data_IF_785418091194
#
_entry.id   IF_785418091194
#
_cell.length_a   1.000
_cell.length_b   1.000
_cell.length_c   1.000
_cell.angle_alpha   90.00
_cell.angle_beta   90.00
_cell.angle_gamma   90.00
#
_symmetry.space_group_name_H-M   'P 1'
#
loop_
_entity.id
_entity.type
_entity.pdbx_description
1 polymer ?
#
# COMPACT_ATOMS: atom_id res chain seq x y z
N UNK A 1 55.87 -80.49 50.73
CA UNK A 1 54.72 -79.53 50.99
C UNK A 1 55.90 -78.38 50.07
N UNK A 2 55.42 -78.26 48.59
CA UNK A 2 55.95 -77.19 47.74
C UNK A 2 55.06 -76.02 47.02
N UNK A 3 54.65 -75.41 47.46
CA UNK A 3 53.90 -74.33 47.13
C UNK A 3 54.57 -73.77 45.63
N UNK A 4 53.48 -73.49 44.78
CA UNK A 4 53.58 -73.47 42.90
C UNK A 4 52.77 -71.78 43.52
N UNK A 5 53.28 -70.77 42.85
CA UNK A 5 52.99 -69.55 42.34
C UNK A 5 52.34 -69.52 40.90
N UNK A 6 51.59 -69.25 40.70
CA UNK A 6 51.22 -69.30 39.55
C UNK A 6 51.24 -67.47 39.10
N UNK A 7 51.69 -66.91 38.46
CA UNK A 7 51.68 -65.67 37.66
C UNK A 7 50.64 -65.48 36.62
N UNK A 8 49.65 -64.96 37.18
CA UNK A 8 48.38 -64.64 35.87
C UNK A 8 49.10 -63.15 35.15
N UNK A 9 49.09 -63.43 33.73
CA UNK A 9 49.41 -61.91 33.38
C UNK A 9 47.91 -61.35 32.88
N UNK A 10 47.54 -60.47 33.63
CA UNK A 10 46.17 -59.39 32.85
C UNK A 10 47.10 -58.52 32.09
N UNK A 11 46.29 -58.46 30.14
CA UNK A 11 46.61 -57.07 29.70
C UNK A 11 45.32 -55.93 29.72
N UNK A 12 46.11 -55.24 30.11
CA UNK A 12 45.26 -53.75 30.17
C UNK A 12 45.07 -53.84 28.63
N UNK A 13 43.57 -53.92 27.94
CA UNK A 13 43.40 -53.04 27.05
C UNK A 13 42.86 -52.25 27.64
N UNK A 14 43.92 -50.75 26.80
CA UNK A 14 43.39 -49.43 26.70
C UNK A 14 42.51 -49.05 25.61
N UNK A 15 41.45 -48.93 25.95
CA UNK A 15 40.01 -48.52 25.17
C UNK A 15 40.13 -47.30 24.68
N UNK A 16 41.02 -46.71 23.69
CA UNK A 16 41.23 -45.18 23.29
C UNK A 16 39.43 -44.99 22.88
N UNK A 17 38.52 -44.45 23.25
CA UNK A 17 37.71 -43.59 23.23
C UNK A 17 37.54 -42.15 22.09
N UNK A 18 37.49 -42.42 20.98
CA UNK A 18 37.58 -41.43 20.33
C UNK A 18 36.51 -40.55 20.09
N UNK A 19 35.99 -39.78 20.71
CA UNK A 19 34.77 -38.65 20.84
C UNK A 19 35.19 -37.96 19.38
N UNK A 20 34.42 -38.41 18.60
CA UNK A 20 34.17 -37.39 17.28
C UNK A 20 32.73 -36.94 17.77
N UNK A 21 33.13 -35.41 18.20
CA UNK A 21 32.57 -33.80 18.01
C UNK A 21 31.97 -33.80 16.61
N UNK A 22 30.87 -34.51 16.67
CA UNK A 22 30.25 -33.88 15.10
C UNK A 22 29.74 -32.30 15.66
N UNK A 23 30.22 -31.60 15.34
CA UNK A 23 30.19 -30.52 15.08
C UNK A 23 29.20 -30.47 13.93
N UNK A 24 27.48 -30.60 14.24
CA UNK A 24 26.61 -29.94 13.68
C UNK A 24 26.69 -28.34 13.32
N UNK A 25 27.52 -28.49 12.51
CA UNK A 25 27.51 -26.84 11.85
C UNK A 25 25.79 -26.64 11.55
N UNK A 26 25.08 -25.76 12.17
CA UNK A 26 24.04 -25.29 11.68
C UNK A 26 24.22 -24.59 10.14
N UNK A 27 24.27 -25.10 9.23
CA UNK A 27 23.78 -24.71 8.19
C UNK A 27 23.12 -23.84 8.24
N UNK A 28 23.61 -22.54 7.81
CA UNK A 28 23.23 -20.76 7.75
C UNK A 28 22.04 -21.32 6.50
N UNK A 29 20.49 -21.40 6.95
CA UNK A 29 19.72 -21.51 6.19
C UNK A 29 20.13 -21.07 4.91
N UNK A 30 20.10 -21.52 3.71
CA UNK A 30 20.06 -20.83 2.37
C UNK A 30 18.83 -20.17 1.66
N UNK A 31 17.94 -19.79 2.66
CA UNK A 31 16.40 -19.18 2.92
C UNK A 31 16.86 -17.52 3.07
N UNK A 32 16.17 -16.69 2.69
CA UNK A 32 16.51 -15.08 3.13
C UNK A 32 14.39 -15.28 3.23
N UNK A 33 14.71 -15.14 4.85
CA UNK A 33 12.90 -15.50 5.62
C UNK A 33 12.81 -13.64 6.06
N UNK A 34 10.78 -13.58 4.92
CA UNK A 34 10.40 -12.42 4.80
C UNK A 34 9.32 -12.18 5.54
N UNK A 35 8.96 -11.46 6.48
CA UNK A 35 7.90 -11.28 7.30
C UNK A 35 6.88 -10.82 6.01
N UNK A 36 5.40 -11.43 6.01
CA UNK A 36 4.19 -10.84 5.59
C UNK A 36 3.40 -10.56 6.94
N UNK A 37 3.30 -9.25 6.95
CA UNK A 37 2.22 -8.58 8.28
C UNK A 37 1.28 -7.72 7.51
N UNK A 38 -0.12 -8.52 7.97
CA UNK A 38 -1.27 -7.49 7.85
C UNK A 38 -2.69 -8.13 7.83
N UNK A 39 -3.93 -7.40 8.06
CA UNK A 39 -4.65 -7.73 8.53
C UNK A 39 -5.36 -8.81 7.54
N UNK A 40 -4.88 -10.51 7.63
CA UNK A 40 -4.95 -11.51 6.81
C UNK A 40 -6.41 -12.00 6.24
N UNK A 41 -7.62 -10.99 7.52
CA UNK A 41 -9.00 -11.86 7.04
C UNK A 41 -9.54 -10.83 5.85
N UNK A 42 -8.51 -9.63 6.11
CA UNK A 42 -9.10 -8.84 5.06
C UNK A 42 -8.68 -8.68 3.63
N UNK A 43 -9.67 -7.61 2.61
CA UNK A 43 -8.57 -7.73 1.27
C UNK A 43 -7.09 -7.09 1.41
N UNK A 44 -7.32 -5.99 2.40
CA UNK A 44 -5.88 -5.43 2.42
C UNK A 44 -5.19 -5.97 2.12
N UNK A 45 -4.96 -7.30 3.45
CA UNK A 45 -3.43 -8.35 3.79
C UNK A 45 -3.97 -9.44 2.96
N UNK A 46 -4.87 -9.84 2.09
CA UNK A 46 -4.92 -10.73 1.48
C UNK A 46 -4.09 -9.96 -0.13
N UNK A 47 -4.29 -8.70 -0.35
CA UNK A 47 -3.52 -8.44 -1.50
C UNK A 47 -2.08 -8.17 -0.92
N UNK A 48 -1.60 -7.82 0.01
CA UNK A 48 -0.16 -8.05 0.95
C UNK A 48 0.60 -9.16 0.03
N UNK A 49 -0.62 -10.25 0.91
CA UNK A 49 0.58 -11.76 0.92
C UNK A 49 0.57 -11.88 -0.78
N UNK A 50 -0.75 -11.75 -1.49
CA UNK A 50 -1.14 -12.00 -3.05
C UNK A 50 0.21 -11.48 -3.42
N UNK A 51 0.41 -10.24 -3.52
CA UNK A 51 1.70 -9.84 -3.87
C UNK A 51 3.28 -10.27 -3.71
N UNK A 52 2.89 -10.46 -2.26
CA UNK A 52 4.52 -10.88 -1.80
C UNK A 52 4.70 -12.68 -2.64
N UNK A 53 3.71 -13.58 -2.45
CA UNK A 53 3.52 -14.61 -3.02
C UNK A 53 3.85 -14.27 -4.68
N UNK A 54 3.55 -13.97 -5.36
CA UNK A 54 4.09 -13.52 -6.81
C UNK A 54 5.56 -12.96 -6.90
N UNK A 55 5.84 -12.24 -5.92
CA UNK A 55 7.20 -12.02 -6.17
C UNK A 55 8.38 -13.15 -5.68
N UNK A 56 7.89 -13.92 -4.76
CA UNK A 56 8.88 -15.15 -4.31
C UNK A 56 8.94 -16.14 -5.19
N UNK A 57 7.60 -16.65 -5.78
CA UNK A 57 7.50 -17.52 -6.80
C UNK A 57 8.46 -17.19 -7.94
N UNK A 58 7.98 -15.74 -8.58
CA UNK A 58 8.83 -15.27 -9.98
C UNK A 58 10.91 -15.44 -9.32
N UNK A 59 10.85 -15.05 -8.18
CA UNK A 59 12.50 -14.95 -8.02
C UNK A 59 13.23 -16.43 -7.75
N UNK A 60 12.11 -16.87 -6.63
CA UNK A 60 12.33 -18.66 -7.00
C UNK A 60 12.56 -19.73 -8.02
N UNK A 61 11.62 -19.67 -8.77
CA UNK A 61 11.64 -19.73 -10.28
C UNK A 61 13.54 -19.90 -10.95
N UNK A 62 13.21 -18.60 -10.85
CA UNK A 62 15.15 -17.94 -11.34
C UNK A 62 15.77 -18.35 -10.75
N UNK A 63 15.98 -19.56 -9.44
CA UNK A 63 17.11 -19.76 -9.18
C UNK A 63 16.99 -19.27 -7.26
N UNK A 64 16.40 -18.12 -7.00
CA UNK A 64 16.72 -17.37 -5.55
C UNK A 64 17.09 -16.20 -5.87
N UNK A 65 17.79 -15.65 -4.93
CA UNK A 65 18.68 -14.24 -5.07
C UNK A 65 20.22 -14.46 -4.74
N UNK A 66 20.42 -14.07 -5.33
CA UNK A 66 22.17 -13.86 -5.43
C UNK A 66 23.01 -13.37 -3.68
N UNK A 67 23.72 -14.02 -3.23
CA UNK A 67 24.33 -12.91 -1.87
C UNK A 67 25.38 -13.28 -1.70
N UNK A 68 25.96 -13.04 -2.63
CA UNK A 68 27.82 -12.84 -2.78
C UNK A 68 27.81 -13.76 -3.77
N UNK A 69 28.39 -14.77 -3.00
CA UNK A 69 28.59 -16.42 -4.23
C UNK A 69 27.71 -16.80 -3.58
N UNK A 70 26.46 -17.03 -2.96
CA UNK A 70 25.37 -17.85 -2.69
C UNK A 70 24.12 -17.15 -3.30
N UNK A 71 23.39 -18.60 -3.67
CA UNK A 71 21.70 -18.24 -4.32
C UNK A 71 21.18 -18.71 -2.97
N UNK A 72 20.47 -17.92 -2.91
CA UNK A 72 19.25 -18.12 -1.92
C UNK A 72 17.58 -18.15 -2.50
N UNK A 73 16.91 -18.65 -1.45
CA UNK A 73 15.87 -19.18 -1.61
C UNK A 73 14.78 -17.56 -1.05
N UNK A 74 13.99 -17.43 -1.29
CA UNK A 74 13.05 -16.35 -0.58
C UNK A 74 11.91 -17.56 -0.21
N UNK A 75 11.46 -17.40 1.81
CA UNK A 75 10.87 -18.17 2.43
C UNK A 75 9.74 -17.21 3.26
N UNK A 76 8.39 -16.74 2.41
CA UNK A 76 7.22 -15.98 3.53
C UNK A 76 7.33 -16.87 4.27
N UNK A 77 6.22 -15.81 5.46
CA UNK A 77 6.18 -16.13 6.49
C UNK A 77 5.05 -15.07 6.88
N UNK A 78 3.85 -15.69 6.48
CA UNK A 78 2.77 -14.66 6.90
C UNK A 78 2.60 -14.87 8.63
N UNK A 79 1.58 -13.40 8.69
CA UNK A 79 1.33 -13.24 9.93
C UNK A 79 0.10 -12.21 9.58
N UNK A 80 -1.10 -12.27 10.49
CA UNK A 80 -2.16 -11.71 10.52
C UNK A 80 -2.31 -10.88 11.81
N UNK A 81 -1.96 -9.62 11.77
CA UNK A 81 -2.26 -8.20 12.43
C UNK A 81 -3.00 -8.20 13.47
N UNK A 82 -4.23 -8.51 13.08
CA UNK A 82 -5.51 -8.38 13.35
C UNK A 82 -5.91 -6.86 13.71
N UNK A 83 -5.23 -5.90 13.26
CA UNK A 83 -4.84 -4.57 13.45
C UNK A 83 -6.26 -3.49 13.05
N UNK A 84 -7.17 -4.55 12.53
CA UNK A 84 -8.25 -3.37 12.49
C UNK A 84 -9.27 -3.68 13.97
N UNK A 85 -9.12 -4.79 14.88
CA UNK A 85 -9.45 -4.64 16.26
C UNK A 85 -8.81 -4.85 17.38
N UNK A 86 -7.06 -5.03 17.08
CA UNK A 86 -6.14 -4.75 18.47
C UNK A 86 -4.78 -4.79 17.86
N UNK A 87 -4.46 -3.54 18.48
CA UNK A 87 -3.11 -3.07 18.17
C UNK A 87 -1.72 -4.06 18.90
N UNK A 88 -2.41 -4.64 20.22
CA UNK A 88 -1.50 -5.24 20.75
C UNK A 88 -1.35 -6.84 19.95
N UNK A 89 -2.57 -7.32 19.14
CA UNK A 89 -2.35 -8.21 18.47
C UNK A 89 -1.47 -8.04 17.08
N UNK A 90 -1.53 -7.14 16.39
CA UNK A 90 -0.44 -6.74 15.69
C UNK A 90 1.36 -6.10 16.14
N UNK A 91 1.68 -5.68 17.15
CA UNK A 91 2.82 -5.72 17.87
C UNK A 91 3.19 -7.28 18.37
N UNK A 92 2.82 -8.10 18.70
CA UNK A 92 2.71 -9.42 19.34
C UNK A 92 3.03 -10.24 17.77
N UNK A 93 2.35 -10.22 16.89
CA UNK A 93 2.82 -10.57 15.91
C UNK A 93 3.95 -10.16 15.00
N UNK A 94 4.67 -9.03 15.11
CA UNK A 94 5.49 -8.75 14.85
C UNK A 94 6.99 -8.85 15.38
N UNK A 95 6.85 -8.76 16.77
CA UNK A 95 7.64 -9.67 17.50
C UNK A 95 7.68 -11.09 17.03
N UNK A 96 7.27 -11.28 17.05
CA UNK A 96 6.83 -13.27 16.67
C UNK A 96 7.83 -13.42 15.54
N UNK A 97 7.21 -12.50 14.33
CA UNK A 97 8.02 -12.76 13.30
C UNK A 97 9.67 -12.25 13.76
N UNK A 98 10.76 -11.83 14.46
CA UNK A 98 11.12 -11.32 14.53
C UNK A 98 12.13 -12.07 15.83
N UNK A 99 11.81 -12.33 16.72
CA UNK A 99 12.07 -13.45 17.67
C UNK A 99 12.24 -14.69 17.46
N UNK A 100 10.94 -15.17 17.28
CA UNK A 100 10.68 -16.45 16.97
C UNK A 100 11.30 -17.28 15.54
N UNK A 101 10.46 -16.29 14.42
CA UNK A 101 10.48 -16.73 13.27
C UNK A 101 11.95 -16.37 12.13
N UNK A 102 12.38 -15.21 13.10
CA UNK A 102 14.04 -14.73 12.65
C UNK A 102 13.81 -14.26 11.42
N UNK A 103 12.85 -13.45 10.96
CA UNK A 103 12.80 -12.73 9.68
C UNK A 103 13.87 -12.22 9.26
N UNK A 104 14.64 -11.81 8.11
CA UNK A 104 15.28 -10.64 7.99
C UNK A 104 14.57 -9.44 7.58
N UNK A 105 13.60 -9.47 6.85
CA UNK A 105 13.08 -8.53 6.56
C UNK A 105 11.23 -8.73 6.52
N UNK A 106 10.80 -7.23 7.08
CA UNK A 106 8.77 -7.34 6.65
C UNK A 106 8.67 -6.53 6.06
N UNK A 107 7.45 -6.89 5.13
CA UNK A 107 6.88 -6.21 3.95
C UNK A 107 5.08 -5.96 4.58
N UNK A 108 4.57 -4.77 4.33
CA UNK A 108 3.07 -5.28 4.92
C UNK A 108 2.66 -3.92 5.99
N UNK A 109 1.67 -4.00 6.51
CA UNK A 109 0.89 -3.28 7.58
C UNK A 109 -0.47 -2.49 6.94
N UNK A 110 -1.04 -2.01 7.36
CA UNK A 110 -2.26 -1.20 6.87
C UNK A 110 -2.75 0.14 7.76
N UNK A 111 -3.10 -0.16 9.12
CA UNK A 111 -3.64 0.91 10.01
C UNK A 111 -2.23 1.56 10.27
N UNK A 112 -2.61 2.97 10.31
CA UNK A 112 -1.68 4.01 11.15
C UNK A 112 -1.41 3.69 12.35
N UNK A 113 -1.80 3.42 13.22
CA UNK A 113 -1.91 3.28 14.17
C UNK A 113 -1.15 1.95 14.96
N UNK A 114 -1.55 0.85 14.21
CA UNK A 114 -0.81 -0.41 14.36
C UNK A 114 1.08 -0.54 13.53
N UNK A 115 0.74 0.00 12.69
CA UNK A 115 2.28 0.47 11.58
C UNK A 115 3.24 1.55 12.89
N UNK A 116 2.63 2.14 13.56
CA UNK A 116 3.37 2.95 14.25
C UNK A 116 4.03 2.27 15.39
N UNK A 117 3.49 1.36 15.99
CA UNK A 117 3.81 0.40 17.06
C UNK A 117 4.95 -0.65 16.22
N UNK A 118 4.59 -1.35 15.28
CA UNK A 118 5.06 -2.36 14.77
C UNK A 118 6.23 -2.14 14.15
N UNK A 119 6.87 -0.59 13.63
CA UNK A 119 7.78 0.78 13.24
C UNK A 119 9.01 0.43 14.33
N UNK A 120 8.38 0.74 15.56
CA UNK A 120 8.87 0.86 16.90
C UNK A 120 9.87 -0.75 16.66
N UNK A 121 8.76 -1.76 17.18
CA UNK A 121 9.88 -2.96 17.33
C UNK A 121 10.81 -3.37 16.25
N UNK A 122 9.75 -3.20 14.61
CA UNK A 122 11.32 -3.42 13.53
C UNK A 122 12.42 -2.88 13.70
N UNK A 123 11.80 -1.46 14.16
CA UNK A 123 13.19 -0.60 14.06
C UNK A 123 14.86 -0.98 15.03
N UNK A 124 13.82 -1.47 16.44
CA UNK A 124 15.08 -1.78 17.30
C UNK A 124 15.50 -2.87 17.19
N UNK A 125 15.35 -3.74 16.46
CA UNK A 125 15.55 -5.00 16.09
C UNK A 125 16.29 -4.80 15.07
N UNK A 126 16.81 -3.85 14.29
CA UNK A 126 17.02 -3.58 12.82
C UNK A 126 17.04 -4.32 11.99
N UNK A 127 15.69 -4.47 11.84
CA UNK A 127 15.03 -5.37 10.95
C UNK A 127 14.36 -4.43 10.13
N UNK A 128 14.46 -4.10 8.54
CA UNK A 128 14.23 -3.61 7.95
C UNK A 128 12.47 -3.61 7.46
N UNK A 129 11.68 -2.74 7.60
CA UNK A 129 10.67 -2.62 7.46
C UNK A 129 9.72 -1.87 6.33
N UNK A 130 9.32 -2.45 5.30
CA UNK A 130 8.23 -1.86 4.12
C UNK A 130 6.94 -1.73 4.48
N UNK A 131 6.77 -0.61 4.88
CA UNK A 131 5.03 -0.24 5.00
C UNK A 131 4.52 -0.32 3.91
N UNK A 132 3.60 -1.19 3.54
CA UNK A 132 2.54 -1.44 2.50
C UNK A 132 1.07 -1.26 2.80
N UNK A 133 0.59 0.07 3.43
CA UNK A 133 -0.66 0.74 3.52
C UNK A 133 -0.93 1.38 4.84
N UNK A 134 -0.03 1.80 5.41
CA UNK A 134 -0.53 3.11 6.27
C UNK A 134 0.39 4.58 5.51
N UNK A 135 -0.82 5.38 5.63
CA UNK A 135 -0.32 6.54 4.84
C UNK A 135 0.41 7.71 5.56
N UNK A 136 0.03 7.62 6.83
CA UNK A 136 0.75 8.92 7.73
C UNK A 136 2.22 9.09 7.34
N UNK A 137 2.10 10.63 7.12
CA UNK A 137 3.53 11.26 6.93
C UNK A 137 4.58 11.18 7.95
N UNK A 138 3.70 11.36 9.28
CA UNK A 138 4.33 10.72 10.64
C UNK A 138 5.22 9.64 11.10
N UNK A 139 5.29 8.56 10.14
CA UNK A 139 5.67 7.41 9.81
C UNK A 139 6.89 7.35 9.15
N UNK A 140 7.42 8.31 8.29
CA UNK A 140 8.57 8.88 7.67
C UNK A 140 8.89 10.29 8.19
N UNK A 141 8.34 11.13 9.25
CA UNK A 141 8.95 11.92 9.84
C UNK A 141 9.64 11.71 10.82
N UNK A 142 9.44 10.44 11.77
CA UNK A 142 10.07 9.85 12.63
C UNK A 142 11.69 9.54 12.09
N UNK A 143 11.83 8.69 10.99
CA UNK A 143 12.68 8.74 10.81
C UNK A 143 14.01 10.03 10.38
N UNK A 144 12.89 11.22 9.47
CA UNK A 144 13.93 12.13 9.65
C UNK A 144 14.56 12.99 10.91
N UNK A 145 13.79 12.55 11.76
CA UNK A 145 13.78 13.40 13.38
C UNK A 145 14.74 12.65 14.03
N UNK A 146 14.63 11.19 14.03
CA UNK A 146 15.14 10.24 14.93
C UNK A 146 16.27 9.03 14.04
N UNK A 147 16.92 9.56 13.12
CA UNK A 147 17.55 8.38 12.11
C UNK A 147 17.91 7.13 12.44
N UNK A 148 19.14 7.73 13.04
CA UNK A 148 19.75 5.82 13.97
C UNK A 148 18.46 5.25 14.77
N UNK A 149 17.78 5.91 15.49
CA UNK A 149 16.07 4.85 15.59
C UNK A 149 15.39 4.27 14.69
N UNK A 150 14.94 4.90 13.63
CA UNK A 150 13.74 4.82 12.98
C UNK A 150 14.20 4.64 11.60
N UNK A 151 15.51 4.36 10.55
CA UNK A 151 16.67 4.28 9.41
C UNK A 151 16.40 2.70 8.89
N UNK A 152 15.50 2.04 9.72
CA UNK A 152 15.31 0.37 8.63
C UNK A 152 13.89 0.39 8.39
N UNK A 153 12.93 1.50 8.31
CA UNK A 153 11.37 1.94 8.08
C UNK A 153 11.35 2.59 6.84
N UNK A 154 10.97 1.74 5.81
CA UNK A 154 10.30 2.83 4.31
C UNK A 154 9.24 2.80 4.01
N UNK A 155 8.42 4.08 3.11
CA UNK A 155 7.35 3.63 2.71
C UNK A 155 7.41 2.70 1.36
N UNK A 156 6.99 1.64 1.22
CA UNK A 156 6.46 0.95 -0.13
C UNK A 156 5.42 1.71 -0.86
N UNK A 157 4.07 1.86 -0.19
CA UNK A 157 2.81 1.81 -0.31
C UNK A 157 2.16 2.11 0.43
N UNK A 158 1.04 3.20 0.48
CA UNK A 158 0.50 4.33 -0.52
C UNK A 158 1.34 4.85 -0.41
N UNK A 159 1.38 6.49 -1.26
CA UNK A 159 2.10 7.23 -0.90
C UNK A 159 1.72 8.44 0.89
N UNK A 160 2.39 9.06 0.75
CA UNK A 160 1.64 9.64 2.77
C UNK A 160 0.27 10.59 2.09
N UNK A 161 -0.12 10.91 3.17
CA UNK A 161 -1.14 11.66 3.51
C UNK A 161 -1.29 12.91 2.93
N UNK A 162 0.10 13.88 2.63
CA UNK A 162 -0.64 15.01 1.74
C UNK A 162 0.26 14.67 0.61
N UNK A 163 0.92 13.62 -0.07
CA UNK A 163 0.51 13.04 -1.43
C UNK A 163 -1.10 12.75 -1.95
N UNK A 164 -1.75 12.18 -1.11
CA UNK A 164 -2.91 11.36 -1.22
C UNK A 164 -3.84 12.25 -1.37
N UNK A 165 -3.28 13.63 -0.67
CA UNK A 165 -4.50 14.69 -0.75
C UNK A 165 -4.50 15.02 -1.93
N UNK A 166 -3.22 15.93 -2.14
CA UNK A 166 -2.51 16.35 -3.64
C UNK A 166 -3.36 15.63 -5.20
N UNK A 167 -2.89 14.47 -4.93
CA UNK A 167 -3.41 13.49 -5.86
C UNK A 167 -5.08 13.68 -5.95
N UNK A 168 -5.77 13.13 -4.74
CA UNK A 168 -7.00 13.72 -4.40
C UNK A 168 -7.79 14.64 -5.21
N UNK A 169 -7.27 16.29 -4.75
CA UNK A 169 -7.51 17.31 -5.60
C UNK A 169 -7.20 17.51 -7.04
N UNK A 170 -6.55 16.94 -7.14
CA UNK A 170 -5.94 16.50 -8.81
C UNK A 170 -7.32 16.19 -9.61
N UNK A 171 -8.02 14.60 -8.73
CA UNK A 171 -9.12 14.08 -9.38
C UNK A 171 -10.21 15.11 -9.22
N UNK A 172 -10.35 16.04 -8.27
CA UNK A 172 -11.72 16.23 -7.96
C UNK A 172 -11.53 17.26 -9.05
N UNK A 173 -10.39 18.58 -9.37
CA UNK A 173 -10.37 19.00 -10.14
C UNK A 173 -10.33 18.70 -11.77
N UNK A 174 -9.67 17.54 -12.32
CA UNK A 174 -10.41 17.05 -13.39
C UNK A 174 -11.49 16.87 -13.32
N UNK A 175 -12.39 15.99 -12.16
CA UNK A 175 -13.80 15.98 -12.20
C UNK A 175 -14.59 17.08 -12.59
N UNK A 176 -14.36 18.37 -11.67
CA UNK A 176 -15.06 19.74 -12.35
C UNK A 176 -14.88 20.40 -13.45
N UNK A 177 -13.56 20.37 -14.17
CA UNK A 177 -13.14 20.50 -15.47
C UNK A 177 -14.20 19.69 -16.56
N UNK A 178 -14.50 18.50 -16.53
CA UNK A 178 -15.61 17.65 -16.85
C UNK A 178 -17.20 18.46 -16.58
N UNK A 179 -17.64 18.17 -15.67
CA UNK A 179 -18.47 19.03 -15.14
C UNK A 179 -19.22 20.27 -15.77
N UNK A 180 -17.80 21.18 -16.46
CA UNK A 180 -18.06 22.52 -16.43
C UNK A 180 -18.70 22.20 -17.98
N UNK A 181 -17.46 21.71 -18.32
CA UNK A 181 -17.42 21.29 -19.51
C UNK A 181 -19.07 20.91 -20.59
N UNK A 182 -19.20 19.85 -19.68
CA UNK A 182 -20.53 18.82 -20.06
C UNK A 182 -21.62 19.20 -19.94
N UNK A 183 -21.68 19.87 -18.74
CA UNK A 183 -23.08 20.43 -18.13
C UNK A 183 -23.54 21.71 -18.59
N UNK A 184 -22.62 22.78 -19.08
CA UNK A 184 -22.66 24.23 -18.51
C UNK A 184 -22.10 24.59 -17.86
N UNK A 185 -21.59 24.36 -16.50
CA UNK A 185 -22.04 24.89 -15.29
C UNK A 185 -20.91 26.06 -14.97
N UNK A 186 -21.09 27.23 -15.24
CA UNK A 186 -20.61 28.31 -15.24
C UNK A 186 -20.09 28.73 -13.73
N UNK A 187 -21.12 28.59 -12.74
CA UNK A 187 -20.24 29.02 -11.24
C UNK A 187 -19.54 28.52 -10.54
N UNK A 188 -19.04 28.45 -8.88
CA UNK A 188 -18.05 27.80 -8.38
C UNK A 188 -18.91 26.52 -8.19
N UNK A 189 -18.09 25.14 -8.59
CA UNK A 189 -18.65 23.79 -8.46
C UNK A 189 -18.95 23.83 -6.82
N UNK A 190 -19.61 23.09 -6.21
CA UNK A 190 -20.25 22.90 -5.15
C UNK A 190 -19.94 21.44 -4.68
N UNK A 191 -18.78 21.48 -4.09
CA UNK A 191 -18.27 19.89 -3.45
C UNK A 191 -18.88 19.81 -1.45
N UNK A 192 -19.11 18.60 -1.34
CA UNK A 192 -19.71 18.20 -0.49
C UNK A 192 -18.34 17.32 0.13
N UNK A 193 -17.45 17.51 1.26
CA UNK A 193 -16.57 16.65 2.17
C UNK A 193 -16.65 15.52 2.65
N UNK A 194 -17.07 14.49 2.34
CA UNK A 194 -16.84 13.09 3.25
C UNK A 194 -15.70 12.48 3.69
N UNK A 195 -15.15 12.57 4.66
CA UNK A 195 -14.63 11.16 5.28
C UNK A 195 -14.88 10.59 6.63
N UNK A 196 -14.50 9.37 6.62
CA UNK A 196 -14.54 8.57 7.66
C UNK A 196 -13.92 8.64 8.90
N UNK A 197 -14.34 8.36 10.18
CA UNK A 197 -14.06 9.17 11.59
C UNK A 197 -12.91 7.98 11.64
N UNK A 198 -11.78 8.22 11.08
CA UNK A 198 -10.17 7.83 11.33
C UNK A 198 -9.14 8.95 11.26
N UNK A 199 -8.13 8.79 12.08
CA UNK A 199 -6.74 9.04 12.43
C UNK A 199 -6.19 9.67 10.94
N UNK A 200 -5.95 9.17 10.15
CA UNK A 200 -5.69 8.81 8.57
C UNK A 200 -6.56 10.64 7.81
N UNK A 201 -7.73 10.16 8.07
CA UNK A 201 -8.38 11.19 7.12
C UNK A 201 -8.99 12.65 8.47
N UNK A 202 -8.41 12.82 9.48
CA UNK A 202 -8.61 13.67 9.92
C UNK A 202 -7.36 14.74 9.96
N UNK A 203 -6.73 15.08 9.31
CA UNK A 203 -5.62 15.92 8.99
C UNK A 203 -6.14 16.30 7.28
N UNK A 204 -6.67 15.63 6.91
CA UNK A 204 -7.52 16.21 5.47
C UNK A 204 -8.49 17.04 5.76
N UNK A 205 -9.27 17.28 6.73
CA UNK A 205 -10.66 18.18 6.57
C UNK A 205 -9.79 19.76 6.66
N UNK A 206 -8.96 19.93 7.63
CA UNK A 206 -8.44 21.59 7.54
C UNK A 206 -7.64 21.42 6.12
N UNK A 207 -7.42 20.68 5.38
CA UNK A 207 -6.36 20.67 4.21
C UNK A 207 -7.63 21.00 3.11
N UNK A 208 -8.66 20.58 2.92
CA UNK A 208 -10.05 20.53 2.03
C UNK A 208 -10.73 22.17 2.21
N UNK A 209 -10.53 22.47 3.50
CA UNK A 209 -11.21 23.53 3.72
C UNK A 209 -10.45 24.84 3.58
N UNK A 210 -9.14 24.77 3.22
CA UNK A 210 -8.52 25.70 2.99
C UNK A 210 -7.59 25.42 1.24
N UNK A 211 -7.84 24.37 0.79
CA UNK A 211 -7.58 24.17 -0.59
C UNK A 211 -8.93 24.53 -1.69
N UNK A 212 -10.02 23.82 -1.27
CA UNK A 212 -11.19 24.19 -2.31
C UNK A 212 -11.51 25.43 -2.77
N UNK A 213 -11.80 26.16 -1.85
CA UNK A 213 -11.96 27.83 -2.44
C UNK A 213 -10.59 28.49 -3.29
N UNK A 214 -9.17 27.83 -3.21
CA UNK A 214 -8.33 28.38 -4.35
C UNK A 214 -8.50 27.37 -5.38
N UNK A 215 -9.13 26.61 -5.59
CA UNK A 215 -9.43 25.99 -6.76
C UNK A 215 -10.81 26.71 -7.31
N UNK A 216 -11.09 27.70 -6.42
CA UNK A 216 -12.68 28.34 -7.58
C UNK A 216 -13.84 27.09 -7.44
N UNK A 217 -13.42 26.45 -5.45
CA UNK A 217 -15.07 25.28 -5.62
C UNK A 217 -15.55 26.16 -4.42
N UNK A 218 -16.44 25.49 -3.68
CA UNK A 218 -17.58 25.60 -2.83
C UNK A 218 -17.55 24.79 -2.15
N UNK A 219 -17.32 24.91 -0.63
CA UNK A 219 -17.00 23.94 0.10
C UNK A 219 -18.41 23.78 0.91
N UNK A 220 -19.85 23.27 0.40
CA UNK A 220 -20.99 22.81 1.26
C UNK A 220 -21.34 22.35 2.43
N UNK A 221 -20.18 21.63 2.72
CA UNK A 221 -20.26 21.25 4.04
C UNK A 221 -19.18 19.59 4.22
N UNK A 222 -19.09 19.35 5.86
CA UNK A 222 -18.52 18.19 5.77
C UNK A 222 -18.85 16.91 7.03
N UNK A 223 -18.93 16.11 6.41
CA UNK A 223 -19.97 14.93 7.17
C UNK A 223 -18.66 13.98 7.84
N UNK A 224 -19.08 13.03 8.42
CA UNK A 224 -17.44 12.36 8.84
C UNK A 224 -18.58 10.88 9.86
N UNK A 225 -18.91 10.16 8.90
CA UNK A 225 -19.66 9.32 9.15
C UNK A 225 -18.87 7.79 9.72
N UNK A 226 -19.53 6.87 10.51
CA UNK A 226 -18.79 5.80 11.20
C UNK A 226 -17.96 5.19 10.20
N UNK A 227 -16.36 4.40 10.56
CA UNK A 227 -16.24 3.54 9.91
C UNK A 227 -16.89 2.40 8.75
N UNK A 228 -17.69 1.72 9.98
CA UNK A 228 -18.50 0.53 9.88
C UNK A 228 -20.08 0.95 9.87
N UNK A 229 -20.22 1.98 9.59
CA UNK A 229 -21.66 2.50 9.37
C UNK A 229 -22.52 1.83 7.93
N UNK A 230 -23.47 1.20 8.56
CA UNK A 230 -24.11 0.56 7.10
C UNK A 230 -25.25 1.20 6.51
N UNK A 231 -25.89 2.55 7.70
CA UNK A 231 -26.94 3.21 7.10
C UNK A 231 -26.30 4.56 7.22
N UNK A 232 -26.59 5.59 5.64
CA UNK A 232 -25.64 7.17 5.72
C UNK A 232 -26.64 7.74 5.01
N UNK A 233 -27.63 7.56 5.18
CA UNK A 233 -29.33 8.06 4.22
C UNK A 233 -29.23 9.34 5.20
N UNK A 234 -28.88 9.90 6.57
CA UNK A 234 -29.34 11.05 7.05
C UNK A 234 -28.45 11.88 6.57
N UNK A 235 -26.64 11.84 6.65
CA UNK A 235 -25.60 12.58 5.63
C UNK A 235 -25.59 12.39 4.17
N UNK A 236 -26.55 11.37 3.11
CA UNK A 236 -26.47 11.59 1.92
C UNK A 236 -28.31 12.65 1.86
N UNK A 237 -28.75 12.74 2.85
CA UNK A 237 -30.16 13.72 2.44
C UNK A 237 -29.62 14.97 2.59
N UNK A 238 -28.81 15.07 3.40
CA UNK A 238 -28.13 16.32 4.05
C UNK A 238 -27.39 16.65 2.42
N UNK A 239 -25.76 16.35 2.29
CA UNK A 239 -25.56 16.13 1.11
C UNK A 239 -26.49 17.04 -0.34
N UNK A 240 -27.38 16.29 -0.34
CA UNK A 240 -28.37 16.96 -1.49
C UNK A 240 -29.16 18.07 -1.26
N UNK A 241 -29.69 17.83 0.03
CA UNK A 241 -29.86 19.33 -0.20
C UNK A 241 -29.06 20.62 -0.21
N UNK A 242 -27.76 20.33 0.09
CA UNK A 242 -26.44 21.31 -0.08
C UNK A 242 -26.27 21.62 -1.55
N UNK A 243 -26.78 21.11 -2.22
CA UNK A 243 -26.96 21.44 -3.83
C UNK A 243 -25.50 20.51 -4.16
N UNK A 244 -24.36 20.20 -3.69
CA UNK A 244 -23.28 19.50 -4.09
C UNK A 244 -23.12 18.81 -5.52
N UNK A 245 -22.39 19.31 -6.10
CA UNK A 245 -21.94 18.86 -7.45
C UNK A 245 -20.82 17.63 -7.82
N UNK A 246 -20.24 17.80 -6.71
CA UNK A 246 -18.89 16.29 -6.13
C UNK A 246 -19.30 15.95 -4.41
N UNK A 247 -19.33 14.81 -4.76
CA UNK A 247 -18.97 14.33 -3.09
C UNK A 247 -17.62 13.86 -3.03
N UNK A 248 -16.58 14.73 -2.27
CA UNK A 248 -15.36 14.32 -2.06
C UNK A 248 -15.37 13.25 -0.82
N UNK A 249 -15.02 11.85 -1.04
CA UNK A 249 -14.76 10.86 -0.50
C UNK A 249 -13.33 10.76 0.08
N UNK A 250 -13.67 10.29 1.35
CA UNK A 250 -12.45 9.56 2.15
C UNK A 250 -12.45 8.44 3.02
N UNK A 251 -12.44 7.45 2.50
CA UNK A 251 -12.93 5.87 2.73
C UNK A 251 -11.97 4.97 3.04
N UNK A 252 -11.37 4.40 3.75
CA UNK A 252 -10.26 3.19 4.02
C UNK A 252 -11.18 2.38 4.84
N UNK A 253 -12.27 1.97 4.99
CA UNK A 253 -12.88 1.03 5.58
C UNK A 253 -14.11 0.51 4.92
N UNK A 254 -15.81 0.15 5.48
CA UNK A 254 -16.62 -0.74 4.98
C UNK A 254 -17.81 0.02 4.76
N UNK A 255 -17.32 1.08 5.10
CA UNK A 255 -18.79 2.78 5.35
C UNK A 255 -18.68 2.54 3.19
N UNK A 256 -17.67 2.78 2.76
CA UNK A 256 -17.40 2.79 1.56
C UNK A 256 -18.40 2.41 0.06
N UNK A 257 -18.69 1.02 1.01
CA UNK A 257 -20.01 0.47 -0.09
C UNK A 257 -21.36 0.87 0.33
N UNK A 258 -22.00 0.62 1.99
CA UNK A 258 -23.11 1.42 1.90
C UNK A 258 -23.02 3.09 1.11
N UNK A 259 -22.23 3.64 1.24
CA UNK A 259 -22.23 4.86 1.13
C UNK A 259 -22.48 5.66 -0.25
N UNK A 260 -21.54 4.57 -1.27
CA UNK A 260 -21.86 4.63 -2.76
C UNK A 260 -22.85 4.22 -3.77
N UNK A 261 -23.47 2.89 -2.73
CA UNK A 261 -24.82 2.06 -2.69
C UNK A 261 -25.79 3.33 -2.89
N UNK A 262 -25.89 3.59 -1.54
CA UNK A 262 -27.23 4.66 -1.37
C UNK A 262 -27.38 5.85 -1.69
N UNK A 263 -26.31 6.38 -2.19
CA UNK A 263 -25.83 7.75 -2.87
C UNK A 263 -26.42 7.43 -4.28
N UNK A 264 -26.39 6.54 -4.68
CA UNK A 264 -26.82 6.07 -6.18
C UNK A 264 -28.14 5.83 -6.24
N UNK A 265 -28.54 4.94 -5.70
CA UNK A 265 -29.97 4.56 -4.99
C UNK A 265 -31.32 6.67 -5.01
N UNK A 266 -30.70 6.93 -4.12
CA UNK A 266 -30.87 8.13 -3.90
C UNK A 266 -31.04 9.14 -5.17
N UNK A 267 -30.65 8.64 -6.45
CA UNK A 267 -30.12 9.36 -7.75
C UNK A 267 -29.37 10.53 -6.96
N UNK A 268 -28.20 11.03 -5.97
CA UNK A 268 -27.68 12.29 -5.94
C UNK A 268 -27.10 12.72 -7.07
N UNK A 269 -27.54 13.96 -7.40
CA UNK A 269 -27.13 14.89 -9.01
C UNK A 269 -25.19 15.52 -8.73
N UNK A 270 -24.66 14.51 -7.90
CA UNK A 270 -22.89 14.89 -7.81
C UNK A 270 -22.20 13.48 -8.07
N UNK A 271 -20.91 13.77 -8.78
CA UNK A 271 -19.85 12.94 -8.65
C UNK A 271 -19.42 12.32 -7.22
N UNK A 272 -19.70 10.94 -6.68
CA UNK A 272 -18.57 10.68 -5.88
C UNK A 272 -17.46 10.36 -6.48
N UNK A 273 -16.14 11.12 -5.72
CA UNK A 273 -14.76 11.49 -5.94
C UNK A 273 -13.72 11.56 -4.75
N UNK A 274 -12.83 10.85 -4.86
CA UNK A 274 -11.75 11.01 -3.95
C UNK A 274 -10.93 9.37 -3.59
N UNK A 275 -11.14 9.17 -2.52
CA UNK A 275 -10.78 7.80 -2.13
C UNK A 275 -11.44 6.96 -1.24
N UNK A 276 -12.03 5.85 -2.16
CA UNK A 276 -12.70 4.74 -1.65
C UNK A 276 -12.33 3.28 -1.68
N UNK A 277 -11.56 3.52 -0.54
CA UNK A 277 -10.82 1.80 -0.46
C UNK A 277 -11.33 0.81 -1.12
N UNK A 278 -12.32 0.06 -0.52
CA UNK A 278 -13.42 -0.88 -1.11
C UNK A 278 -13.81 -0.53 -2.45
N UNK A 279 -14.20 1.10 -3.01
CA UNK A 279 -14.23 0.18 -4.53
C UNK A 279 -13.36 0.05 -5.51
N UNK A 280 -11.96 0.10 -5.05
CA UNK A 280 -10.93 -0.88 -5.52
C UNK A 280 -10.79 -2.12 -5.94
N UNK A 281 -11.58 -2.86 -5.22
CA UNK A 281 -12.08 -4.42 -5.12
C UNK A 281 -13.00 -4.60 -6.48
N UNK A 282 -12.78 -6.04 -6.67
CA UNK A 282 -13.61 -6.56 -7.37
C UNK A 282 -14.97 -6.70 -7.70
N UNK A 283 -15.14 -7.07 -5.73
CA UNK A 283 -16.02 -7.74 -5.10
C UNK A 283 -17.17 -6.40 -5.29
N UNK A 284 -16.58 -5.22 -4.92
CA UNK A 284 -17.13 -3.90 -4.70
C UNK A 284 -18.57 -3.90 -6.07
N UNK A 285 -18.31 -3.72 -7.40
CA UNK A 285 -19.58 -3.98 -7.85
C UNK A 285 -20.89 -5.32 -7.36
N UNK A 286 -20.45 -6.26 -7.33
CA UNK A 286 -21.61 -6.98 -6.74
C UNK A 286 -21.97 -6.59 -5.11
N UNK A 287 -21.17 -6.29 -3.96
CA UNK A 287 -21.67 -5.57 -2.93
C UNK A 287 -22.28 -4.42 -2.88
N UNK A 288 -22.06 -3.39 -3.84
CA UNK A 288 -22.97 -2.22 -3.95
C UNK A 288 -24.13 -2.78 -5.00
N UNK A 289 -24.78 -3.97 -5.26
CA UNK A 289 -25.78 -3.98 -5.89
C UNK A 289 -25.67 -3.81 -7.52
N UNK A 290 -24.83 -3.15 -8.11
CA UNK A 290 -24.23 -2.66 -9.16
C UNK A 290 -24.22 -0.96 -9.29
N UNK A 291 -24.66 -0.78 -7.96
CA UNK A 291 -24.96 0.82 -7.51
C UNK A 291 -23.42 1.73 -7.17
N UNK A 292 -22.39 0.65 -7.49
CA UNK A 292 -21.65 1.65 -7.48
C UNK A 292 -20.86 2.06 -8.60
N UNK A 293 -21.52 2.24 -9.53
CA UNK A 293 -21.56 2.75 -10.67
C UNK A 293 -20.71 4.47 -11.00
N UNK A 294 -20.59 4.90 -11.45
CA UNK A 294 -19.70 6.34 -11.73
C UNK A 294 -18.99 6.85 -10.28
N UNK A 295 -18.52 5.82 -9.37
CA UNK A 295 -18.01 5.95 -8.38
C UNK A 295 -16.39 6.10 -9.07
N UNK A 296 -16.14 7.22 -8.60
CA UNK A 296 -14.16 7.72 -8.83
C UNK A 296 -13.51 7.26 -7.97
N UNK A 297 -12.48 6.32 -7.49
CA UNK A 297 -11.33 6.73 -6.26
C UNK A 297 -10.22 6.55 -6.77
N UNK A 298 -9.03 7.39 -6.08
CA UNK A 298 -7.32 6.80 -6.06
C UNK A 298 -7.26 5.53 -6.42
N UNK A 299 -6.55 5.01 -7.49
CA UNK A 299 -6.21 3.49 -7.43
C UNK A 299 -4.70 3.88 -7.78
N UNK A 300 -3.81 2.91 -8.01
CA UNK A 300 -2.49 2.42 -8.35
C UNK A 300 -2.59 1.68 -9.48
N UNK A 301 -3.34 0.78 -9.56
CA UNK A 301 -3.87 0.19 -11.31
C UNK A 301 -5.07 -0.03 -11.37
N UNK A 302 -5.17 0.09 -13.16
CA UNK A 302 -6.70 -0.44 -13.80
C UNK A 302 -6.18 -1.14 -15.30
N UNK A 303 -6.68 -2.19 -15.24
CA UNK A 303 -6.73 -2.72 -16.22
C UNK A 303 -5.93 -2.11 -17.60
N UNK A 304 -6.70 -1.09 -18.11
CA UNK A 304 -6.54 -0.17 -19.16
C UNK A 304 -5.51 0.67 -19.36
N UNK A 305 -4.97 1.06 -18.19
CA UNK A 305 -3.74 1.86 -17.72
C UNK A 305 -2.29 1.17 -17.90
N UNK A 306 -1.26 2.04 -18.49
CA UNK A 306 0.22 2.10 -18.50
C UNK A 306 0.79 3.14 -18.02
N UNK A 307 1.31 3.11 -16.96
CA UNK A 307 2.02 3.70 -16.32
C UNK A 307 3.43 3.67 -16.88
N UNK A 308 3.89 3.03 -17.08
CA UNK A 308 4.79 2.44 -18.00
C UNK A 308 4.88 1.27 -18.28
N UNK A 309 5.97 0.67 -18.96
CA UNK A 309 6.38 -0.37 -19.44
C UNK A 309 5.89 -1.42 -18.90
N UNK A 310 6.13 -2.11 -17.47
CA UNK A 310 6.48 -2.79 -16.83
C UNK A 310 5.07 -2.74 -16.00
N UNK A 311 4.11 -2.17 -16.28
CA UNK A 311 2.33 -2.14 -15.63
C UNK A 311 1.54 -2.99 -15.95
N UNK A 312 1.38 -3.15 -17.86
CA UNK A 312 0.98 -4.32 -18.22
C UNK A 312 0.65 -5.59 -18.16
N UNK A 313 2.50 -6.00 -17.88
CA UNK A 313 2.94 -7.31 -18.03
C UNK A 313 2.40 -7.85 -16.77
N UNK A 314 2.72 -6.96 -15.87
CA UNK A 314 2.29 -7.55 -13.75
C UNK A 314 1.02 -7.40 -13.77
N UNK A 315 0.21 -6.54 -14.04
CA UNK A 315 -1.28 -6.28 -14.13
C UNK A 315 -1.95 -7.42 -14.63
N UNK A 316 -1.15 -8.07 -16.18
CA UNK A 316 -1.97 -8.97 -16.78
C UNK A 316 -1.25 -10.73 -16.13
N UNK A 317 -0.33 -10.45 -15.60
CA UNK A 317 -0.06 -11.97 -14.68
C UNK A 317 -0.34 -11.97 -13.26
N UNK A 318 -0.67 -10.94 -12.65
CA UNK A 318 -1.19 -10.67 -11.30
C UNK A 318 -2.93 -11.21 -11.01
N UNK A 319 -3.91 -10.80 -12.72
CA UNK A 319 -5.09 -11.20 -12.77
C UNK A 319 -5.30 -12.63 -13.19
N UNK A 320 -4.14 -12.88 -13.82
CA UNK A 320 -4.14 -14.38 -14.62
C UNK A 320 -3.68 -15.37 -13.36
N UNK A 321 -3.19 -15.13 -12.22
CA UNK A 321 -2.73 -15.56 -10.86
C UNK A 321 -4.06 -15.44 -10.27
N UNK A 322 -4.70 -14.56 -9.70
CA UNK A 322 -5.27 -13.97 -8.53
C UNK A 322 -6.99 -13.86 -8.86
N UNK A 323 -7.59 -13.67 -10.36
CA UNK A 323 -8.63 -13.39 -11.00
C UNK A 323 -9.25 -11.67 -10.32
N UNK A 324 -8.62 -10.83 -10.10
CA UNK A 324 -8.74 -9.35 -9.66
C UNK A 324 -7.72 -9.00 -10.31
N UNK A 325 -8.58 -7.64 -10.35
CA UNK A 325 -7.10 -6.35 -10.34
C UNK A 325 -6.26 -5.88 -8.69
N UNK A 326 -4.67 -5.93 -9.37
CA UNK A 326 -3.86 -5.52 -8.03
C UNK A 326 -4.32 -4.19 -7.35
N UNK A 327 -4.29 -4.23 -6.44
CA UNK A 327 -4.81 -2.83 -5.29
C UNK A 327 -3.02 -2.49 -4.84
N UNK A 328 -3.41 -1.03 -4.52
CA UNK A 328 -2.09 -0.47 -3.28
C UNK A 328 -1.52 -1.39 -2.60
N UNK A 329 -1.96 -1.96 -1.75
CA UNK A 329 -1.45 -2.90 -1.18
C UNK A 329 -0.44 -4.49 -1.61
N UNK A 330 -1.15 -4.47 -3.12
CA UNK A 330 -0.56 -5.17 -3.40
C UNK A 330 1.21 -4.92 -3.72
N UNK A 331 1.87 -4.08 -3.26
CA UNK A 331 2.74 -3.41 -3.23
C UNK A 331 3.91 -4.13 -2.23
N UNK A 332 4.03 -4.44 -2.01
CA UNK A 332 4.83 -5.74 -1.36
C UNK A 332 5.13 -6.90 -2.45
N UNK A 333 4.20 -6.59 -3.36
CA UNK A 333 5.74 -7.82 -4.85
C UNK A 333 7.09 -6.40 -5.41
N UNK A 334 6.53 -5.36 -5.26
CA UNK A 334 7.74 -4.28 -5.52
C UNK A 334 8.70 -4.12 -4.29
N UNK A 335 8.50 -4.34 -3.28
CA UNK A 335 8.74 -3.88 -1.80
C UNK A 335 10.02 -5.40 -2.13
N UNK A 336 9.29 -6.27 -2.19
CA UNK A 336 10.46 -7.61 -2.55
C UNK A 336 11.45 -7.40 -3.50
N UNK A 337 10.91 -7.44 -4.75
CA UNK A 337 11.43 -7.74 -6.13
C UNK A 337 12.17 -6.43 -6.42
N UNK A 338 11.51 -5.53 -6.52
CA UNK A 338 12.80 -4.39 -6.76
C UNK A 338 13.11 -2.96 -5.57
N UNK A 339 12.63 -3.21 -4.56
CA UNK A 339 13.64 -2.69 -3.50
C UNK A 339 14.30 -3.60 -2.69
N UNK A 340 13.56 -4.56 -2.19
CA UNK A 340 14.90 -5.54 -1.08
C UNK A 340 15.49 -6.50 -2.21
N UNK A 341 15.88 -7.37 -3.51
CA UNK A 341 16.01 -8.16 -3.59
C UNK A 341 17.53 -7.67 -4.63
N UNK A 342 16.45 -6.84 -5.56
CA UNK A 342 17.38 -5.96 -6.65
C UNK A 342 18.72 -5.12 -6.14
N UNK A 343 18.47 -4.86 -4.76
CA UNK A 343 19.09 -4.42 -3.98
C UNK A 343 20.32 -5.20 -2.83
N UNK A 344 20.13 -6.32 -2.42
CA UNK A 344 20.38 -7.06 -2.20
C UNK A 344 21.89 -8.21 -3.42
N UNK A 345 21.48 -8.17 -4.07
CA UNK A 345 21.65 -8.62 -5.46
C UNK A 345 23.07 -7.55 -6.00
N UNK A 346 22.82 -6.27 -6.32
CA UNK A 346 23.58 -5.46 -6.14
C UNK A 346 24.68 -5.36 -5.28
N UNK A 347 24.73 -5.24 -3.86
CA UNK A 347 25.46 -4.99 -2.87
C UNK A 347 25.86 -6.37 -2.39
N UNK A 348 25.64 -7.78 -2.59
CA UNK A 348 25.84 -9.36 -2.18
C UNK A 348 25.78 -9.19 -0.65
N UNK A 349 25.05 -8.85 0.08
CA UNK A 349 24.90 -9.02 1.33
C UNK A 349 23.48 -9.04 1.96
N UNK A 350 23.35 -9.32 2.96
CA UNK A 350 21.87 -9.06 4.07
C UNK A 350 22.13 -7.69 4.98
N UNK A 351 23.48 -7.98 5.13
CA UNK A 351 23.52 -6.24 5.72
C UNK A 351 21.91 -5.10 5.95
N UNK A 352 21.57 -5.06 7.23
CA UNK A 352 20.82 -4.13 6.86
C UNK A 352 21.23 -2.54 6.82
N UNK A 353 22.09 -2.07 7.73
CA UNK A 353 22.25 -0.89 7.30
C UNK A 353 23.23 -0.39 5.94
N UNK A 354 24.20 -1.52 5.03
CA UNK A 354 24.24 -1.46 3.86
C UNK A 354 22.98 -1.34 2.85
N UNK A 355 22.19 -2.17 3.25
CA UNK A 355 20.62 -1.98 2.58
C UNK A 355 20.10 -0.84 2.37
N UNK A 356 19.61 -0.07 3.50
CA UNK A 356 19.58 1.27 3.95
C UNK A 356 20.03 1.80 3.25
N UNK A 357 21.44 2.29 3.56
CA UNK A 357 22.25 3.25 2.65
C UNK A 357 22.18 2.82 1.28
N UNK A 358 21.85 2.20 0.53
CA UNK A 358 21.56 1.72 -0.86
C UNK A 358 20.67 2.01 -1.24
N UNK A 359 19.23 2.03 -0.41
CA UNK A 359 17.74 2.39 -0.65
C UNK A 359 17.94 3.53 -1.01
N UNK A 360 17.94 4.48 -0.18
CA UNK A 360 18.57 5.88 0.18
C UNK A 360 18.73 6.88 -1.06
N UNK A 361 19.70 5.89 -1.89
CA UNK A 361 20.67 6.48 -3.26
C UNK A 361 19.78 5.68 -4.29
N UNK A 362 19.17 4.49 -4.24
CA UNK A 362 18.36 4.20 -5.50
C UNK A 362 17.64 5.08 -6.10
N UNK A 363 17.33 4.94 -7.50
CA UNK A 363 16.03 5.36 -8.29
C UNK A 363 16.10 4.19 -9.31
N UNK A 364 14.53 3.47 -9.04
CA UNK A 364 14.81 2.06 -10.15
C UNK A 364 12.92 2.57 -10.26
N UNK A 365 12.60 2.02 -11.11
CA UNK A 365 11.22 1.53 -11.98
C UNK A 365 10.38 0.32 -11.36
N UNK A 366 8.99 0.42 -10.99
CA UNK A 366 8.20 -0.47 -10.36
C UNK A 366 7.34 -0.43 -11.42
N UNK A 367 6.42 -1.55 -11.50
CA UNK A 367 4.92 -1.37 -12.29
C UNK A 367 3.88 -0.43 -12.29
N UNK A 368 3.96 0.45 -11.06
CA UNK A 368 2.92 1.70 -10.99
C UNK A 368 4.09 2.96 -11.19
N UNK A 369 5.12 2.72 -10.94
CA UNK A 369 5.69 4.03 -10.43
C UNK A 369 7.35 3.89 -10.66
N UNK A 370 7.99 5.24 -10.67
CA UNK A 370 9.43 5.14 -10.49
C UNK A 370 9.32 5.71 -8.82
N UNK A 371 10.43 4.74 -8.10
CA UNK A 371 10.43 5.30 -6.54
C UNK A 371 11.89 5.84 -6.66
N UNK A 372 11.74 6.96 -5.65
CA UNK A 372 12.89 7.53 -5.28
C UNK A 372 12.29 7.85 -3.53
N UNK A 373 13.39 7.75 -2.92
CA UNK A 373 13.01 8.13 -1.69
C UNK A 373 13.88 9.49 -0.96
N UNK A 374 13.03 10.22 -0.81
CA UNK A 374 12.91 12.10 -0.11
C UNK A 374 13.80 12.62 0.80
N UNK A 375 14.48 13.74 0.79
CA UNK A 375 14.76 14.54 1.83
C UNK A 375 13.91 15.26 2.54
N UNK A 376 14.02 15.83 3.13
CA UNK A 376 13.20 17.01 3.75
C UNK A 376 13.83 18.30 3.41
N UNK A 377 13.42 19.39 3.86
CA UNK A 377 14.08 20.34 3.50
C UNK A 377 15.47 21.22 4.55
N UNK A 378 15.83 20.24 5.71
CA UNK A 378 17.29 20.16 6.31
C UNK A 378 17.95 19.08 5.65
N UNK A 379 17.85 18.46 4.62
CA UNK A 379 18.62 17.45 4.07
C UNK A 379 18.58 16.12 4.54
N UNK A 380 17.99 15.52 5.75
CA UNK A 380 17.57 14.29 6.21
C UNK A 380 17.14 13.46 5.38
N UNK A 381 16.90 12.46 5.15
CA UNK A 381 16.25 11.03 4.82
C UNK A 381 15.48 10.97 5.72
N UNK A 382 14.34 10.35 4.76
CA UNK A 382 12.78 10.17 5.47
C UNK A 382 12.24 9.30 4.79
N UNK A 383 12.95 8.28 3.91
CA UNK A 383 12.37 7.55 3.64
C UNK A 383 11.01 7.18 2.97
N UNK A 384 10.59 8.52 2.67
CA UNK A 384 9.22 8.53 2.06
C UNK A 384 9.31 8.87 0.22
N UNK A 385 8.20 8.85 -0.76
CA UNK A 385 8.16 8.34 -1.37
C UNK A 385 7.97 9.93 -2.29
N UNK A 386 8.95 10.11 -3.29
CA UNK A 386 9.30 11.43 -4.38
C UNK A 386 7.90 11.23 -4.78
N UNK A 387 6.42 12.22 -4.92
CA UNK A 387 5.04 12.33 -5.13
C UNK A 387 5.37 13.70 -6.34
N UNK A 388 4.74 13.17 -7.61
CA UNK A 388 4.51 13.96 -8.63
C UNK A 388 5.46 13.27 -10.05
N UNK A 389 4.81 13.86 -10.93
CA UNK A 389 5.21 13.74 -12.66
C UNK A 389 6.35 12.75 -12.71
N UNK A 390 6.76 11.87 -13.42
CA UNK A 390 7.79 10.84 -13.61
C UNK A 390 8.26 9.75 -12.67
N UNK A 391 7.58 9.97 -11.03
CA UNK A 391 7.54 9.74 -9.84
C UNK A 391 5.88 8.51 -9.30
N UNK A 392 5.92 8.53 -8.11
CA UNK A 392 4.91 7.81 -8.08
C UNK A 392 4.03 9.17 -7.94
N UNK A 393 3.07 8.80 -9.14
CA UNK A 393 1.02 9.93 -9.15
C UNK A 393 0.48 9.40 -8.58
N UNK A 394 0.23 7.72 -8.45
CA UNK A 394 -1.14 7.01 -8.67
C UNK A 394 -2.03 7.22 -9.63
N UNK A 395 -3.15 6.72 -10.10
CA UNK A 395 -4.03 6.86 -10.91
C UNK A 395 -5.42 7.15 -10.79
N UNK A 396 -6.43 8.03 -11.10
CA UNK A 396 -7.56 7.95 -10.77
C UNK A 396 -8.80 6.53 -11.53
N UNK A 397 -9.28 5.58 -10.94
CA UNK A 397 -10.47 4.79 -11.97
C UNK A 397 -11.72 5.05 -11.52
N UNK A 398 -12.82 4.73 -12.24
CA UNK A 398 -14.26 4.81 -12.15
C UNK A 398 -14.77 3.63 -12.58
N UNK A 399 -16.18 2.93 -11.94
CA UNK A 399 -16.76 2.39 -12.10
C UNK A 399 -17.30 2.43 -13.45
N UNK A 400 -17.60 2.12 -14.06
CA UNK A 400 -17.98 2.26 -15.60
C UNK A 400 -18.83 1.09 -16.32
N UNK A 401 -20.00 0.90 -15.94
CA UNK A 401 -20.84 -0.46 -16.23
C UNK A 401 -20.51 -1.66 -15.83
N UNK A 402 -20.45 -1.88 -15.03
CA UNK A 402 -18.92 -2.86 -13.59
C UNK A 402 -18.12 -3.04 -14.04
N UNK A 403 -17.07 -2.28 -14.99
CA UNK A 403 -15.82 -2.60 -15.46
C UNK A 403 -14.89 -1.27 -14.53
N UNK A 404 -14.15 -1.54 -13.72
CA UNK A 404 -12.97 -0.71 -12.77
C UNK A 404 -12.13 0.18 -14.22
N UNK A 405 -12.25 1.48 -14.22
CA UNK A 405 -11.56 2.00 -15.50
C UNK A 405 -10.95 3.08 -15.43
N UNK A 406 -9.53 3.01 -15.34
CA UNK A 406 -8.74 4.07 -15.18
C UNK A 406 -8.98 5.42 -16.40
N UNK A 407 -9.40 6.49 -15.31
CA UNK A 407 -9.85 7.47 -16.12
C UNK A 407 -8.89 9.16 -16.01
N UNK A 408 -7.87 8.68 -15.04
CA UNK A 408 -7.03 10.05 -14.57
C UNK A 408 -5.40 9.32 -14.33
N UNK A 409 -4.46 10.07 -14.87
CA UNK A 409 -4.64 11.54 -15.53
C UNK A 409 -4.54 11.37 -16.97
N UNK A 410 -5.36 12.39 -17.16
CA UNK A 410 -5.74 12.47 -18.82
C UNK A 410 -5.69 14.11 -18.74
N UNK A 411 -4.46 14.55 -19.53
CA UNK A 411 -4.39 16.34 -19.62
C UNK A 411 -4.41 16.54 -18.25
N UNK A 412 -3.55 15.99 -17.15
CA UNK A 412 -3.37 16.77 -16.25
C UNK A 412 -2.16 17.59 -16.39
N UNK A 413 -2.10 19.23 -15.62
CA UNK A 413 -1.68 20.00 -15.94
C UNK A 413 -0.93 20.27 -14.43
N UNK A 414 0.22 19.60 -14.07
CA UNK A 414 0.44 19.83 -12.50
C UNK A 414 1.28 20.81 -11.84
N UNK A 415 1.95 21.57 -13.09
CA UNK A 415 3.01 22.36 -13.48
C UNK A 415 2.74 24.10 -14.49
N UNK A 416 3.23 24.62 -14.72
CA UNK A 416 3.38 24.98 -16.25
C UNK A 416 3.62 24.50 -17.14
N UNK A 417 3.57 24.00 -18.39
CA UNK A 417 3.91 23.69 -19.63
C UNK A 417 4.67 22.42 -19.43
N UNK A 418 3.33 21.36 -18.08
CA UNK A 418 3.75 19.71 -17.68
C UNK A 418 2.39 19.48 -18.03
N UNK A 419 2.00 18.28 -18.90
CA UNK A 419 0.60 17.61 -18.67
C UNK A 419 0.86 16.29 -19.40
N UNK A 420 0.26 15.72 -18.54
CA UNK A 420 0.69 14.30 -17.96
C UNK A 420 -0.70 13.40 -18.76
N UNK A 421 -0.51 12.22 -19.50
CA UNK A 421 -1.47 11.45 -20.00
C UNK A 421 -0.96 10.21 -19.84
N UNK A 422 -1.33 9.43 -19.14
CA UNK A 422 -0.86 8.13 -19.27
C UNK A 422 -2.02 7.21 -20.05
N UNK A 423 -0.94 6.20 -21.22
CA UNK A 423 -1.58 5.73 -22.16
C UNK A 423 -2.69 4.61 -21.58
N UNK A 424 -3.79 4.51 -22.24
CA UNK A 424 -5.27 3.81 -21.88
C UNK A 424 -6.26 4.24 -21.24
N UNK A 425 -5.92 5.26 -20.59
CA UNK A 425 -7.28 6.04 -19.81
C UNK A 425 -8.47 6.50 -20.58
N UNK A 426 -9.43 6.20 -19.96
CA UNK A 426 -10.58 6.71 -20.78
C UNK A 426 -11.52 7.49 -20.12
N UNK A 427 -12.03 8.28 -21.13
CA UNK A 427 -13.48 9.74 -20.26
C UNK A 427 -13.98 9.28 -19.34
N UNK A 428 -13.76 10.53 -18.50
CA UNK A 428 -15.24 10.14 -17.13
C UNK A 428 -16.57 9.63 -17.90
N UNK A 429 -17.27 9.28 -16.92
CA UNK A 429 -18.60 9.22 -18.05
C UNK A 429 -19.39 9.82 -16.38
N UNK A 430 -20.28 10.61 -16.45
CA UNK A 430 -21.40 11.40 -16.13
C UNK A 430 -22.66 10.27 -15.80
N UNK A 431 -23.20 10.68 -14.29
CA UNK A 431 -24.80 9.70 -13.90
C UNK A 431 -25.56 10.49 -15.04
N UNK A 432 -26.51 9.56 -15.66
CA UNK A 432 -27.16 9.47 -16.68
C UNK A 432 -28.55 11.13 -15.64
N UNK A 433 -28.82 10.69 -14.23
CA UNK A 433 -30.01 11.33 -13.77
C UNK A 433 -29.60 13.14 -13.45
N UNK A 434 -27.89 12.94 -13.59
CA UNK A 434 -26.97 14.45 -13.08
C UNK A 434 -27.07 15.16 -14.16
N UNK A 435 -26.60 14.36 -15.98
CA UNK A 435 -26.94 15.29 -16.47
C UNK A 435 -28.64 15.72 -17.13
N UNK A 436 -29.72 14.90 -16.77
CA UNK A 436 -31.00 15.37 -16.38
C UNK A 436 -31.21 16.44 -15.27
N UNK A 437 -30.33 16.76 -14.52
CA UNK A 437 -30.51 17.48 -13.67
C UNK A 437 -30.39 18.74 -13.78
N UNK A 438 -29.39 19.07 -14.59
CA UNK A 438 -28.74 20.14 -14.88
C UNK A 438 -28.33 20.52 -16.52
N UNK A 439 -28.60 19.73 -17.34
CA UNK A 439 -29.31 20.01 -18.89
C UNK A 439 -31.07 20.13 -18.82
N UNK A 440 -31.07 21.14 -18.37
CA UNK A 440 -32.99 21.13 -18.98
C UNK A 440 -33.11 21.43 -20.64
#
# INVERSE_FOLDING_TARGET
MKWLKSNVFVPVLAFVFVMFFWATAFAASDEIRIGVIGPMKFIQGKSQWNGAVMAAEEINAKGGVKVGSKMMKIKLIQADSNEFLSITDATNAMERLITRDKVHFVVGGFRTEAVFAMQDIACQNKVIFIGCGAASDELCNRVAKYYDQYKYFFRGTPFNSTALVKAAFSHVGSTAEVLRNELGITGPIKVAFVAEKAQWADAMVPAVQATLPKMGMELVGVWRPSPVATDVSAELSAIQRSGAQIIFTFFSSSVGIPFARQANELKIPAMQVGINVEAQKAEFWQATRGQGNYVITSSTYARNVECNELTKPFVEAYIKRFGEVPTYTTGTYESIKMSLVDTIEMIGTLDPDKIVATLENRVYKTPPSTIMYVKDNLGRHTHDLKFGPGYATGIASQWQDGEFVGVWPNKWKPAPGVEVTYKGVKPIKIPPWMIKAYKK
#
